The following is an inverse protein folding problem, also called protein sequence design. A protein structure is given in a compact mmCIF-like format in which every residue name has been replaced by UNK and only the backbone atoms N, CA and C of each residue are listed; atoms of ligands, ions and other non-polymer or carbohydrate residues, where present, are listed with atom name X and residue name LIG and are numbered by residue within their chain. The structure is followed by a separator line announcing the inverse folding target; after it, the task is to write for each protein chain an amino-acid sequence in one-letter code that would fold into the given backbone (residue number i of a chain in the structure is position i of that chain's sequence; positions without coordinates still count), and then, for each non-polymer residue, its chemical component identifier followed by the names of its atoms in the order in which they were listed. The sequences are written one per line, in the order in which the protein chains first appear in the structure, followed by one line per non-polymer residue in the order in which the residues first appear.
data_IF_595151921152
#
_entry.id   IF_595151921152
#
_cell.length_a   1.000
_cell.length_b   1.000
_cell.length_c   1.000
_cell.angle_alpha   90.00
_cell.angle_beta   90.00
_cell.angle_gamma   90.00
#
_symmetry.space_group_name_H-M   'P 1'
#
loop_
_entity.id
_entity.type
_entity.pdbx_description
1 polymer ?
#
# COMPACT_ATOMS: atom_id res chain seq x y z
N UNK A 1 -16.62 -19.27 -0.69
CA UNK A 1 -15.53 -19.28 0.24
C UNK A 1 -16.35 -18.41 1.63
N UNK A 2 -16.26 -18.77 2.65
CA UNK A 2 -15.55 -18.63 4.07
C UNK A 2 -14.40 -17.71 4.04
N UNK A 3 -15.18 -16.46 5.03
CA UNK A 3 -14.31 -15.05 5.24
C UNK A 3 -12.62 -15.63 5.67
N UNK A 4 -12.63 -16.53 6.55
CA UNK A 4 -11.87 -16.85 7.29
C UNK A 4 -10.82 -17.54 6.36
N UNK A 5 -11.38 -18.61 5.47
CA UNK A 5 -10.34 -18.96 3.85
C UNK A 5 -9.69 -17.64 3.15
N UNK A 6 -10.38 -16.84 3.25
CA UNK A 6 -9.78 -15.35 2.45
C UNK A 6 -8.74 -14.71 2.83
N UNK A 7 -8.67 -14.69 4.29
CA UNK A 7 -7.94 -14.20 5.36
C UNK A 7 -6.70 -14.98 5.58
N UNK A 8 -6.85 -16.19 5.42
CA UNK A 8 -5.35 -17.26 5.19
C UNK A 8 -4.41 -17.09 4.10
N UNK A 9 -5.38 -16.85 3.00
CA UNK A 9 -4.74 -17.31 1.74
C UNK A 9 -4.03 -15.31 1.61
N UNK A 10 -5.01 -14.56 1.69
CA UNK A 10 -4.02 -13.24 1.99
C UNK A 10 -2.99 -13.40 3.07
N UNK A 11 -2.75 -14.21 4.14
CA UNK A 11 -1.13 -14.06 4.64
C UNK A 11 -0.12 -15.20 4.09
N UNK A 12 -1.04 -15.92 3.43
CA UNK A 12 0.09 -16.64 2.79
C UNK A 12 0.20 -16.04 1.37
N UNK A 13 -0.36 -15.39 0.28
CA UNK A 13 0.00 -13.99 -0.69
C UNK A 13 1.37 -13.37 0.24
N UNK A 14 0.70 -12.66 1.17
CA UNK A 14 2.01 -11.82 1.57
C UNK A 14 3.23 -12.72 2.14
N UNK A 15 2.83 -13.31 2.32
CA UNK A 15 4.72 -14.51 3.07
C UNK A 15 5.11 -14.57 1.47
N UNK A 16 4.29 -14.94 0.63
CA UNK A 16 4.81 -15.21 -0.46
C UNK A 16 5.67 -13.50 -1.76
N UNK A 17 5.29 -12.83 -1.43
CA UNK A 17 5.56 -11.63 -1.88
C UNK A 17 6.71 -11.75 -1.03
N UNK A 18 6.69 -11.31 0.26
CA UNK A 18 8.15 -11.09 1.23
C UNK A 18 9.36 -11.89 0.82
N UNK A 19 9.42 -13.10 0.22
CA UNK A 19 10.24 -14.03 0.10
C UNK A 19 10.69 -13.72 -1.05
N UNK A 20 9.39 -13.28 -2.16
CA UNK A 20 10.19 -13.08 -4.25
C UNK A 20 10.97 -11.53 -3.78
N UNK A 21 10.70 -10.74 -2.97
CA UNK A 21 11.02 -9.01 -3.11
C UNK A 21 12.24 -9.42 -2.32
N UNK A 22 12.59 -9.78 -1.25
CA UNK A 22 14.01 -10.26 -0.50
C UNK A 22 14.97 -11.05 -0.92
N UNK A 23 14.51 -11.94 -1.93
CA UNK A 23 15.63 -12.53 -2.89
C UNK A 23 15.95 -11.73 -4.49
N UNK A 24 14.99 -10.88 -4.25
CA UNK A 24 15.28 -9.86 -5.58
C UNK A 24 16.57 -9.04 -5.14
N UNK A 25 16.10 -8.45 -3.84
CA UNK A 25 17.14 -7.45 -3.29
C UNK A 25 18.19 -7.71 -2.45
N UNK A 26 18.29 -9.08 -2.49
CA UNK A 26 19.54 -9.81 -2.15
C UNK A 26 20.34 -10.26 -3.30
N UNK A 27 19.31 -10.19 -4.74
CA UNK A 27 20.63 -10.71 -5.57
C UNK A 27 20.83 -9.28 -6.69
N UNK A 28 20.00 -8.46 -6.33
CA UNK A 28 20.66 -6.99 -6.65
C UNK A 28 21.86 -5.99 -5.65
N UNK A 29 21.81 -6.66 -4.53
CA UNK A 29 22.58 -5.86 -3.51
C UNK A 29 22.26 -4.39 -3.16
N UNK A 30 20.53 -4.40 -2.94
CA UNK A 30 19.51 -3.82 -2.56
C UNK A 30 19.26 -4.00 -0.97
N UNK A 31 19.04 -3.14 -0.18
CA UNK A 31 18.97 -2.77 1.60
C UNK A 31 17.37 -2.72 1.46
N UNK A 32 16.42 -2.80 0.57
CA UNK A 32 15.35 -2.06 0.72
C UNK A 32 14.77 -1.85 -0.46
N UNK A 33 13.76 -2.04 -0.48
CA UNK A 33 12.36 -1.04 -1.55
C UNK A 33 11.11 -0.25 -0.96
N UNK A 34 11.21 0.91 -1.59
CA UNK A 34 9.97 1.42 -1.34
C UNK A 34 9.00 2.08 -2.63
N UNK A 35 7.80 1.40 -2.17
CA UNK A 35 6.82 1.46 -3.35
C UNK A 35 5.91 2.78 -3.33
N UNK A 36 6.19 3.43 -4.11
CA UNK A 36 4.33 4.59 -3.88
C UNK A 36 3.60 3.80 -5.08
N UNK A 37 2.13 4.43 -3.88
CA UNK A 37 1.35 4.13 -4.51
C UNK A 37 0.95 4.96 -5.91
N UNK A 38 1.37 6.03 -5.87
CA UNK A 38 1.02 7.00 -6.69
C UNK A 38 0.66 8.10 -6.49
N UNK A 39 0.02 9.11 -7.48
CA UNK A 39 -0.87 10.26 -7.43
C UNK A 39 -1.54 10.60 -8.95
N UNK A 40 -2.54 11.41 -9.09
CA UNK A 40 -3.38 11.78 -10.46
C UNK A 40 -2.63 12.95 -10.59
N UNK A 41 -1.91 12.27 -12.19
CA UNK A 41 -2.02 14.10 -12.69
C UNK A 41 -2.38 15.17 -12.60
N UNK A 42 -1.84 16.14 -12.51
CA UNK A 42 -2.93 17.19 -12.49
C UNK A 42 -3.61 18.03 -14.55
N UNK A 43 -4.24 18.61 -14.73
CA UNK A 43 -4.53 18.60 -15.83
C UNK A 43 -3.97 20.18 -16.09
N UNK A 44 -3.47 20.24 -17.36
CA UNK A 44 -2.31 20.99 -18.01
C UNK A 44 -3.96 22.54 -17.97
N UNK A 45 -3.48 23.34 -17.46
CA UNK A 45 -4.29 24.34 -17.59
C UNK A 45 -5.66 24.51 -16.51
N UNK A 46 -5.85 23.69 -15.69
CA UNK A 46 -6.80 23.47 -15.10
C UNK A 46 -6.35 22.90 -13.72
N UNK A 47 -7.37 23.21 -12.57
CA UNK A 47 -7.59 22.44 -11.35
C UNK A 47 -7.70 21.49 -10.95
N UNK A 48 -8.19 20.75 -12.18
CA UNK A 48 -8.87 19.41 -11.74
C UNK A 48 -7.75 18.54 -12.03
N UNK A 49 -7.82 17.38 -11.05
CA UNK A 49 -7.07 16.39 -11.50
C UNK A 49 -7.86 15.25 -12.46
N UNK A 50 -6.35 14.52 -13.52
CA UNK A 50 -7.12 12.84 -13.93
C UNK A 50 -7.62 12.03 -12.70
N UNK A 51 -8.07 10.87 -13.46
CA UNK A 51 -8.43 10.06 -12.59
C UNK A 51 -7.14 9.10 -12.36
N UNK A 52 -7.25 8.69 -10.73
CA UNK A 52 -6.18 8.14 -10.51
C UNK A 52 -6.02 6.88 -10.53
N UNK A 53 -4.86 5.97 -10.63
CA UNK A 53 -5.14 4.64 -11.28
C UNK A 53 -3.63 4.12 -10.59
N UNK A 54 -3.66 3.26 -9.24
CA UNK A 54 -2.84 2.84 -8.25
C UNK A 54 -1.94 2.16 -8.99
N UNK A 55 -0.70 2.08 -9.02
CA UNK A 55 1.08 2.13 -9.15
C UNK A 55 0.84 0.24 -8.95
N UNK A 56 0.67 -0.72 -9.85
CA UNK A 56 0.42 -2.03 -9.98
C UNK A 56 1.64 -2.37 -9.05
N UNK A 57 2.48 -2.34 -8.72
CA UNK A 57 3.34 -3.30 -7.45
C UNK A 57 2.78 -2.72 -6.20
N UNK A 58 2.08 -1.29 -6.08
CA UNK A 58 1.71 -1.06 -4.42
C UNK A 58 0.66 -2.08 -4.64
N UNK A 59 -0.50 -2.17 -5.65
CA UNK A 59 -1.74 -2.98 -5.72
C UNK A 59 -1.41 -4.31 -5.32
N UNK A 60 -0.85 -5.03 -6.10
CA UNK A 60 -0.40 -6.27 -5.95
C UNK A 60 -0.06 -6.83 -4.47
N UNK A 61 0.87 -6.04 -3.71
CA UNK A 61 0.71 -6.20 -2.09
C UNK A 61 -0.63 -5.67 -1.43
N UNK A 62 -1.32 -4.71 -1.59
CA UNK A 62 -2.26 -4.16 -0.64
C UNK A 62 -3.37 -4.59 -0.84
N UNK A 63 -3.80 -4.24 -2.09
CA UNK A 63 -4.85 -4.49 -2.82
C UNK A 63 -5.85 -2.17 -2.75
N UNK A 64 -5.14 -1.50 -2.59
CA UNK A 64 -5.43 -0.64 -2.28
C UNK A 64 -5.44 0.36 -2.70
N UNK A 65 -6.63 -0.15 -3.86
CA UNK A 65 -6.81 0.67 -5.84
C UNK A 65 -7.43 2.45 -5.33
N UNK A 66 -7.36 3.00 -4.24
CA UNK A 66 -8.18 4.04 -4.74
C UNK A 66 -7.07 5.59 -3.52
N UNK A 67 -6.33 4.69 -3.01
CA UNK A 67 -5.20 4.91 -1.78
C UNK A 67 -4.01 5.63 -2.80
N UNK A 68 -4.30 7.18 -2.62
CA UNK A 68 -3.32 8.16 -3.33
C UNK A 68 -1.70 8.44 -2.65
N UNK A 69 -0.84 8.81 -2.56
CA UNK A 69 0.44 9.63 -2.24
C UNK A 69 1.01 8.68 -1.18
N UNK A 70 0.26 7.69 -0.72
CA UNK A 70 0.56 6.49 0.55
C UNK A 70 2.19 5.45 0.01
N UNK A 71 2.73 4.87 1.01
CA UNK A 71 3.96 4.15 0.52
C UNK A 71 4.07 3.01 1.57
N UNK A 72 4.55 1.66 0.57
CA UNK A 72 5.11 0.71 1.10
C UNK A 72 6.66 0.02 1.01
N UNK A 73 7.10 0.29 2.44
CA UNK A 73 8.50 0.04 2.53
C UNK A 73 8.44 -1.43 2.94
N UNK A 74 9.59 -2.15 1.62
CA UNK A 74 9.59 -3.57 2.25
C UNK A 74 11.33 -3.90 2.24
N UNK A 75 11.69 -4.38 3.82
CA UNK A 75 12.91 -4.70 4.15
C UNK A 75 13.06 -5.77 4.42
N UNK A 76 14.43 -6.66 4.34
CA UNK A 76 14.33 -8.04 4.47
C UNK A 76 14.75 -8.94 5.69
N UNK A 77 13.77 -9.71 6.19
CA UNK A 77 13.71 -10.01 7.97
C UNK A 77 12.98 -8.75 8.34
N UNK A 78 11.95 -7.89 8.20
CA UNK A 78 11.21 -7.20 8.66
C UNK A 78 10.12 -7.20 7.90
N UNK A 79 9.15 -6.85 8.72
CA UNK A 79 7.72 -6.81 8.29
C UNK A 79 7.70 -5.78 7.49
N UNK A 80 7.05 -5.61 6.53
CA UNK A 80 6.72 -4.38 5.32
C UNK A 80 6.03 -3.56 6.48
N UNK A 81 6.33 -2.07 6.21
CA UNK A 81 5.73 -0.78 6.16
C UNK A 81 4.80 -0.15 5.85
N UNK A 82 3.78 -0.05 5.94
CA UNK A 82 2.49 0.98 4.98
C UNK A 82 2.22 2.06 5.72
N UNK A 83 2.49 3.23 5.04
CA UNK A 83 2.01 4.33 5.11
C UNK A 83 1.33 4.95 4.44
N UNK A 84 -0.40 5.39 4.67
CA UNK A 84 -1.51 5.64 4.09
C UNK A 84 -1.67 6.97 4.31
N UNK A 85 -1.73 8.09 3.03
CA UNK A 85 -1.57 8.87 3.44
C UNK A 85 -3.29 9.32 3.54
N UNK A 86 -3.93 9.91 4.86
CA UNK A 86 -5.15 10.29 5.21
C UNK A 86 -5.83 11.82 5.80
N UNK A 87 -5.71 12.65 5.00
CA UNK A 87 -5.38 13.78 5.16
C UNK A 87 -6.54 14.49 6.23
N UNK A 88 -6.94 14.87 6.68
CA UNK A 88 -7.76 15.66 7.53
C UNK A 88 -8.34 17.09 7.13
N UNK A 89 -9.26 17.06 6.51
CA UNK A 89 -10.15 18.76 6.19
C UNK A 89 -11.37 18.24 6.01
N UNK A 90 -11.86 19.48 6.06
CA UNK A 90 -13.74 19.56 6.15
C UNK A 90 -13.80 19.29 4.69
N UNK A 91 -13.21 19.45 3.45
CA UNK A 91 -13.76 18.80 1.82
C UNK A 91 -13.50 18.13 1.79
N UNK A 92 -12.60 17.12 2.16
CA UNK A 92 -12.33 15.88 1.39
C UNK A 92 -13.41 14.65 2.59
N UNK A 93 -14.01 13.62 2.34
CA UNK A 93 -14.83 12.24 2.71
C UNK A 93 -13.11 11.13 3.34
N UNK A 94 -12.83 11.26 4.74
CA UNK A 94 -11.90 10.16 4.51
C UNK A 94 -12.40 9.23 4.18
N UNK A 95 -11.15 8.19 3.87
CA UNK A 95 -11.39 6.59 3.61
C UNK A 95 -11.53 6.17 4.95
N UNK A 96 -12.19 5.03 5.09
CA UNK A 96 -12.47 4.22 6.48
C UNK A 96 -11.38 3.37 6.08
N UNK A 97 -10.51 3.13 7.29
CA UNK A 97 -9.80 1.97 6.62
C UNK A 97 -10.51 0.87 7.16
N UNK A 98 -10.35 -0.58 6.89
CA UNK A 98 -10.97 -1.45 6.78
C UNK A 98 -10.54 -2.20 7.83
N UNK A 99 -11.42 -3.13 9.61
CA UNK A 99 -10.84 -3.24 10.21
C UNK A 99 -10.27 -4.85 10.07
N UNK A 100 -10.16 -4.78 8.99
CA UNK A 100 -9.06 -6.31 8.20
C UNK A 100 -7.66 -6.42 9.09
N UNK A 101 -7.22 -7.79 9.31
CA UNK A 101 -5.87 -7.95 10.27
C UNK A 101 -4.59 -7.44 9.34
N UNK A 102 -4.90 -7.25 7.95
CA UNK A 102 -3.74 -6.62 7.10
C UNK A 102 -3.62 -5.22 7.65
N UNK A 103 -4.51 -4.44 8.15
CA UNK A 103 -4.22 -3.16 8.22
C UNK A 103 -4.01 -3.53 10.06
N UNK A 104 -2.57 -3.27 10.17
CA UNK A 104 -1.53 -3.20 10.98
C UNK A 104 -2.19 -2.06 12.04
N UNK A 105 -2.43 -1.93 12.81
CA UNK A 105 -2.78 -0.71 14.10
C UNK A 105 -2.06 0.73 13.64
N UNK A 106 -2.34 0.96 12.82
CA UNK A 106 -1.51 2.30 13.04
C UNK A 106 -1.56 3.28 14.20
N UNK A 107 -0.08 3.34 14.57
CA UNK A 107 -0.57 4.06 15.95
C UNK A 107 -0.45 5.91 15.15
N UNK A 108 -1.57 6.49 15.09
CA UNK A 108 -1.72 7.84 14.82
C UNK A 108 -0.51 8.38 15.32
N UNK A 109 -0.17 8.88 14.31
CA UNK A 109 1.36 9.95 14.74
C UNK A 109 0.34 11.50 14.45
N UNK A 110 0.33 12.21 15.44
CA UNK A 110 -0.08 13.76 15.68
C UNK A 110 0.79 13.99 14.76
#
# INVERSE_FOLDING_TARGET
MPETEILSLQIDHIRTLQQRYEQALKAHGYDSLLISSGAAPMRYGDDQSWQFQGYGPFLHWTGLAGQEHSWLLIRPGQTPLLWLYQPVDFWHANLELPDEPAAGRGGKVQ
#
